data_IF_644238822130
#
_entry.id   IF_644238822130
#
_cell.length_a   1.000
_cell.length_b   1.000
_cell.length_c   1.000
_cell.angle_alpha   90.00
_cell.angle_beta   90.00
_cell.angle_gamma   90.00
#
_symmetry.space_group_name_H-M   'P 1'
#
loop_
_entity.id
_entity.type
_entity.pdbx_description
1 polymer ?
#
# COMPACT_ATOMS: atom_id res chain seq x y z
N UNK A 1 -21.59 5.24 -9.55
CA UNK A 1 -20.24 4.68 -10.07
C UNK A 1 -19.55 6.15 -9.73
N UNK A 2 -19.84 7.00 -9.53
CA UNK A 2 -18.89 8.60 -10.27
C UNK A 2 -18.25 8.49 -8.84
N UNK A 3 -18.62 8.21 -7.93
CA UNK A 3 -17.43 9.23 -6.23
C UNK A 3 -16.30 8.39 -5.84
N UNK A 4 -16.37 7.11 -6.50
CA UNK A 4 -15.27 6.35 -5.85
C UNK A 4 -13.82 6.30 -6.44
N UNK A 5 -14.02 7.37 -7.44
CA UNK A 5 -12.22 7.43 -8.10
C UNK A 5 -11.45 8.93 -7.76
N UNK A 6 -12.54 9.94 -6.72
CA UNK A 6 -12.15 10.70 -6.00
C UNK A 6 -11.90 10.02 -5.02
N UNK A 7 -11.35 8.71 -4.28
CA UNK A 7 -10.92 8.24 -3.06
C UNK A 7 -9.40 7.85 -3.49
N UNK A 8 -8.93 7.83 -4.83
CA UNK A 8 -7.89 7.67 -5.35
C UNK A 8 -7.09 8.69 -5.19
N UNK A 9 -7.56 9.88 -5.06
CA UNK A 9 -6.76 11.30 -5.15
C UNK A 9 -6.64 11.25 -3.37
N UNK A 10 -5.89 11.28 -3.09
CA UNK A 10 -5.30 11.82 -1.57
C UNK A 10 -5.03 13.09 -1.94
N UNK A 11 -5.96 13.50 -0.79
CA UNK A 11 -5.64 14.97 -0.90
C UNK A 11 -4.17 15.63 -0.40
N UNK A 12 -3.07 16.05 -1.42
CA UNK A 12 -1.47 16.19 -0.87
C UNK A 12 -1.85 17.59 0.18
N UNK A 13 -1.95 16.71 1.17
CA UNK A 13 -1.53 17.68 2.65
C UNK A 13 0.13 17.24 2.88
N UNK A 14 0.97 18.24 2.69
CA UNK A 14 2.23 18.58 2.71
C UNK A 14 2.41 18.46 4.15
N UNK A 15 2.53 17.09 4.94
CA UNK A 15 2.64 16.60 6.21
C UNK A 15 4.30 15.97 5.95
N UNK A 16 5.61 17.21 6.81
CA UNK A 16 6.51 16.82 6.30
C UNK A 16 7.26 15.66 6.82
N UNK A 17 6.83 14.72 6.87
CA UNK A 17 6.68 13.32 7.51
C UNK A 17 6.36 12.60 6.56
N UNK A 18 5.81 12.41 5.54
CA UNK A 18 5.10 11.62 5.11
C UNK A 18 5.94 11.11 3.86
N UNK A 19 6.89 9.69 4.56
CA UNK A 19 8.06 9.27 2.93
C UNK A 19 6.83 8.46 1.77
N UNK A 20 6.63 9.48 0.70
CA UNK A 20 6.20 8.51 -0.49
C UNK A 20 6.48 6.94 -0.87
N UNK A 21 7.71 7.08 -1.10
CA UNK A 21 7.88 5.19 -1.43
C UNK A 21 7.43 4.40 -0.22
N UNK A 22 7.58 4.98 1.03
CA UNK A 22 6.80 3.98 2.15
C UNK A 22 5.67 3.73 1.70
N UNK A 23 4.73 4.59 1.51
CA UNK A 23 3.30 4.43 1.15
C UNK A 23 2.96 3.58 -0.19
N UNK A 24 4.20 3.78 -1.36
CA UNK A 24 3.87 2.87 -2.45
C UNK A 24 4.45 1.58 -2.39
N UNK A 25 5.46 1.72 -1.52
CA UNK A 25 5.91 0.12 -0.60
C UNK A 25 4.95 -0.71 0.09
N UNK A 26 4.41 0.18 0.66
CA UNK A 26 3.07 -0.28 1.54
C UNK A 26 1.57 -1.07 1.17
N UNK A 27 1.40 -0.01 -0.02
CA UNK A 27 -0.02 -0.50 -0.60
C UNK A 27 0.85 -1.44 -1.54
N UNK A 28 1.91 -1.66 -1.99
CA UNK A 28 2.15 -2.74 -3.25
C UNK A 28 2.17 -3.98 -2.19
N UNK A 29 3.32 -4.10 -1.70
CA UNK A 29 3.11 -5.11 -0.24
C UNK A 29 1.55 -5.95 0.33
N UNK A 30 0.43 -4.83 0.50
CA UNK A 30 -0.66 -4.91 0.82
C UNK A 30 -1.70 -5.36 -0.53
N UNK A 31 -1.12 -5.00 -1.58
CA UNK A 31 -1.88 -5.60 -2.78
C UNK A 31 -1.61 -7.10 -3.68
N UNK A 32 -0.18 -7.39 -3.29
CA UNK A 32 0.07 -8.59 -3.61
C UNK A 32 0.01 -9.49 -2.32
N UNK A 33 -0.40 -9.21 -0.86
CA UNK A 33 -0.88 -9.98 0.10
C UNK A 33 -2.64 -10.48 -0.50
N UNK A 34 -2.89 -9.25 -0.83
CA UNK A 34 -4.92 -9.63 -1.63
C UNK A 34 -4.59 -10.57 -2.54
N UNK A 35 -3.69 -10.14 -3.65
CA UNK A 35 -3.77 -11.58 -4.53
C UNK A 35 -3.25 -12.79 -4.20
N UNK A 36 -2.71 -13.05 -3.34
CA UNK A 36 -1.69 -14.67 -2.62
C UNK A 36 -3.64 -15.11 -1.76
N UNK A 37 -4.32 -14.32 -1.74
CA UNK A 37 -5.79 -14.88 -1.27
C UNK A 37 -6.27 -15.59 -2.12
N UNK A 38 -7.13 -16.95 -1.38
CA UNK A 38 -7.81 -17.83 -1.91
C UNK A 38 -9.08 -16.85 -3.05
N UNK A 39 -9.65 -17.64 -3.54
CA UNK A 39 -10.53 -17.49 -4.36
C UNK A 39 -11.57 -16.77 -4.20
N UNK A 40 -12.47 -17.44 -3.06
CA UNK A 40 -13.62 -16.90 -2.52
C UNK A 40 -13.09 -16.38 -0.88
N UNK A 41 -11.47 -15.73 -0.95
CA UNK A 41 -11.49 -14.91 -0.21
C UNK A 41 -11.57 -13.91 -0.96
N UNK A 42 -10.69 -13.44 -2.16
CA UNK A 42 -10.59 -12.87 -2.73
C UNK A 42 -12.13 -11.80 -3.55
N UNK A 43 -12.99 -13.25 -3.52
CA UNK A 43 -14.52 -12.52 -4.21
C UNK A 43 -15.56 -11.97 -3.27
N UNK A 44 -14.87 -11.96 -1.93
CA UNK A 44 -15.72 -11.11 -0.88
C UNK A 44 -15.09 -9.17 -0.89
N UNK A 45 -13.71 -9.26 -1.93
CA UNK A 45 -13.39 -7.61 -1.53
C UNK A 45 -14.65 -7.08 -2.37
N UNK A 46 -14.75 -6.14 -2.15
CA UNK A 46 -15.50 -4.67 -2.74
C UNK A 46 -15.18 -4.65 -3.76
N UNK A 47 -13.89 -4.74 -4.02
CA UNK A 47 -12.67 -4.03 -5.32
C UNK A 47 -12.20 -5.29 -5.29
N UNK A 48 -11.11 -4.98 -6.84
CA UNK A 48 -9.84 -5.41 -7.39
C UNK A 48 -8.83 -5.46 -6.36
N UNK A 49 -7.83 -6.17 -6.18
CA UNK A 49 -7.07 -6.29 -5.09
C UNK A 49 -6.32 -5.04 -4.95
N UNK A 50 -5.59 -4.27 -6.03
CA UNK A 50 -4.62 -3.46 -6.39
C UNK A 50 -5.64 -2.09 -5.81
N UNK A 51 -6.99 -1.91 -6.07
CA UNK A 51 -7.64 -0.88 -5.84
C UNK A 51 -8.05 -0.75 -4.52
N UNK A 52 -8.45 -2.08 -3.94
CA UNK A 52 -8.64 -1.97 -2.27
C UNK A 52 -7.46 -1.53 -1.34
N UNK A 53 -6.19 -1.85 -2.13
CA UNK A 53 -4.78 -1.55 -1.43
C UNK A 53 -5.01 -0.34 -1.44
N UNK A 54 -5.12 0.64 -2.50
CA UNK A 54 -5.02 2.28 -2.67
C UNK A 54 -5.88 2.69 -1.25
N UNK A 55 -7.14 2.24 -1.40
CA UNK A 55 -8.44 2.95 -0.22
C UNK A 55 -7.54 2.57 1.04
N UNK A 56 -7.25 1.31 1.19
CA UNK A 56 -6.50 0.85 2.59
C UNK A 56 -5.18 1.68 3.39
N UNK A 57 -4.99 2.35 1.96
CA UNK A 57 -3.17 3.15 2.07
C UNK A 57 -3.85 4.14 2.16
N UNK A 58 -4.66 5.09 1.85
CA UNK A 58 -5.80 6.21 2.02
C UNK A 58 -6.66 6.78 3.11
N UNK A 59 -6.90 5.89 3.57
CA UNK A 59 -8.05 5.82 4.79
C UNK A 59 -6.97 5.63 6.23
N UNK A 60 -5.48 5.51 5.95
CA UNK A 60 -4.54 5.22 7.17
C UNK A 60 -4.60 3.92 7.85
N UNK A 61 -4.99 3.51 7.10
CA UNK A 61 -5.30 2.02 7.88
C UNK A 61 -4.42 0.41 7.54
N UNK A 62 -3.44 0.93 6.96
CA UNK A 62 -2.10 0.08 7.06
C UNK A 62 -0.92 0.92 7.74
N UNK A 63 -0.83 -0.05 8.63
CA UNK A 63 0.71 0.62 9.67
C UNK A 63 1.48 -0.93 9.38
N UNK A 64 2.89 -0.25 8.70
CA UNK A 64 4.09 -1.40 8.23
C UNK A 64 4.53 -2.17 9.91
N UNK A 65 4.38 -2.83 9.90
CA UNK A 65 5.21 -3.32 11.01
C UNK A 65 6.53 -3.93 10.51
N UNK A 66 7.67 -3.32 11.35
CA UNK A 66 9.33 -3.26 10.91
C UNK A 66 9.66 -1.82 10.80
N UNK A 67 10.87 -2.04 11.38
CA UNK A 67 12.23 -0.69 11.61
C UNK A 67 12.71 -0.32 9.81
N UNK A 68 12.26 0.96 9.62
CA UNK A 68 12.94 1.80 8.71
C UNK A 68 14.47 0.96 8.38
N UNK A 69 14.85 0.04 8.86
CA UNK A 69 16.40 -0.66 8.65
C UNK A 69 16.17 -1.32 8.09
N UNK A 70 14.74 -2.43 8.01
CA UNK A 70 14.93 -3.32 7.07
C UNK A 70 14.54 -3.81 5.61
N UNK A 71 14.40 -1.54 5.30
CA UNK A 71 14.55 -1.71 4.27
C UNK A 71 16.44 -1.26 3.56
N UNK A 72 17.15 -1.02 4.16
CA UNK A 72 18.50 -0.78 4.04
C UNK A 72 18.86 -2.41 3.25
N UNK A 73 18.72 -3.12 2.34
CA UNK A 73 19.57 -3.73 1.11
C UNK A 73 20.89 -3.68 1.69
N UNK A 74 21.55 -4.42 1.97
CA UNK A 74 23.11 -4.80 2.26
C UNK A 74 23.08 -4.83 0.42
N UNK A 75 23.76 -3.48 0.11
CA UNK A 75 24.61 -3.44 -0.82
C UNK A 75 26.06 -3.88 -0.80
N UNK A 76 26.73 -4.98 -0.40
CA UNK A 76 27.35 -5.49 -0.40
C UNK A 76 28.25 -6.02 -1.57
N UNK A 77 28.43 -4.99 -2.20
CA UNK A 77 29.44 -4.88 -3.66
C UNK A 77 30.73 -5.17 -2.90
N UNK A 78 30.95 -6.35 -3.01
CA UNK A 78 32.43 -6.75 -2.85
C UNK A 78 32.59 -5.87 -3.95
N UNK A 79 34.19 -5.17 -3.97
CA UNK A 79 34.68 -4.89 -4.64
C UNK A 79 36.16 -5.83 -4.57
#
# INVERSE_FOLDING_TARGET
MKDDYLKLIEEHKQNEKTNLFAKVLTMTKRAKSLYSLEESARSSLKHKPTFQAILENNEGHLVMKGSPEDFSTKDTRQV
#
